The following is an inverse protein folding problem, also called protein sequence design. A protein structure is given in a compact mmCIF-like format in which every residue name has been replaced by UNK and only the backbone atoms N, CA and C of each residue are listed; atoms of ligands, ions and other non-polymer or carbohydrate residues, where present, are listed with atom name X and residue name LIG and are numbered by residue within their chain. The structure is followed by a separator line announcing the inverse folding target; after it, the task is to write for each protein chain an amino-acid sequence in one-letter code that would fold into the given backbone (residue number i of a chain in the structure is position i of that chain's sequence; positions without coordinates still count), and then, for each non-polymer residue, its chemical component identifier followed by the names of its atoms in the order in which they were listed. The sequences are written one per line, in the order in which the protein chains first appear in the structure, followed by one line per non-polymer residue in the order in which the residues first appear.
data_IF_803280180720
#
_entry.id   IF_803280180720
#
_cell.length_a   1.000
_cell.length_b   1.000
_cell.length_c   1.000
_cell.angle_alpha   90.00
_cell.angle_beta   90.00
_cell.angle_gamma   90.00
#
_symmetry.space_group_name_H-M   'P 1'
#
loop_
_entity.id
_entity.type
_entity.pdbx_description
1 polymer ?
#
# COMPACT_ATOMS: atom_id res chain seq x y z
N UNK A 1 37.80 2.11 -21.39
CA UNK A 1 37.13 3.47 -22.31
C UNK A 1 35.75 3.55 -22.21
N UNK A 2 35.06 4.08 -23.05
CA UNK A 2 33.64 3.99 -23.02
C UNK A 2 32.76 4.28 -24.45
N UNK A 3 32.30 3.19 -24.69
CA UNK A 3 31.96 3.18 -26.27
C UNK A 3 30.39 2.51 -25.83
N UNK A 4 29.79 2.63 -26.89
CA UNK A 4 27.69 2.61 -26.78
C UNK A 4 27.82 1.76 -28.43
N UNK A 5 27.51 0.76 -28.42
CA UNK A 5 26.93 0.38 -29.49
C UNK A 5 24.99 0.75 -30.29
N UNK A 6 25.71 1.44 -31.57
CA UNK A 6 24.66 1.86 -32.24
C UNK A 6 23.99 3.37 -30.78
N UNK A 7 24.96 4.31 -31.16
CA UNK A 7 25.33 5.50 -30.27
C UNK A 7 24.48 6.40 -30.74
N UNK A 8 24.04 6.22 -31.94
CA UNK A 8 22.63 7.51 -32.57
C UNK A 8 21.63 6.77 -32.38
N UNK A 9 21.05 5.98 -32.04
CA UNK A 9 19.95 5.26 -31.83
C UNK A 9 18.98 6.08 -30.52
N UNK A 10 17.73 5.49 -30.73
CA UNK A 10 17.08 5.53 -29.55
C UNK A 10 16.66 4.50 -28.71
N UNK A 11 17.06 3.33 -29.02
CA UNK A 11 17.75 2.46 -27.77
C UNK A 11 18.84 2.68 -27.27
N UNK A 12 19.63 3.84 -27.18
CA UNK A 12 20.98 3.40 -26.66
C UNK A 12 20.69 5.33 -25.48
N UNK A 13 19.47 5.81 -26.07
CA UNK A 13 19.20 7.00 -25.59
C UNK A 13 19.64 7.39 -23.95
N UNK A 14 19.13 6.25 -23.02
CA UNK A 14 19.44 6.17 -21.78
C UNK A 14 20.88 6.18 -21.32
N UNK A 15 21.50 5.17 -22.14
CA UNK A 15 23.27 5.39 -22.08
C UNK A 15 24.14 6.92 -22.01
N UNK A 16 23.39 7.16 -23.33
CA UNK A 16 23.78 8.84 -23.30
C UNK A 16 24.04 9.65 -22.28
N UNK A 17 22.93 9.43 -22.04
CA UNK A 17 21.85 10.47 -20.91
C UNK A 17 23.18 9.81 -19.01
N UNK A 18 22.83 8.74 -19.12
CA UNK A 18 23.84 8.37 -18.20
C UNK A 18 25.29 8.61 -18.03
N UNK A 19 25.91 8.66 -19.13
CA UNK A 19 27.21 8.91 -19.31
C UNK A 19 27.64 10.52 -19.35
N UNK A 20 26.63 11.65 -19.76
CA UNK A 20 26.68 12.55 -19.73
C UNK A 20 26.62 12.96 -18.12
N UNK A 21 25.56 12.48 -17.20
CA UNK A 21 25.27 12.80 -15.92
C UNK A 21 26.68 12.23 -15.34
N UNK A 22 27.90 11.98 -15.59
CA UNK A 22 29.48 11.44 -15.16
C UNK A 22 30.10 12.47 -15.74
N UNK A 23 29.56 13.42 -16.80
CA UNK A 23 29.97 14.48 -17.10
C UNK A 23 31.49 13.22 -18.39
N UNK A 24 30.95 11.87 -18.71
CA UNK A 24 31.99 11.33 -19.89
C UNK A 24 30.76 11.94 -21.11
N UNK A 25 31.88 11.81 -22.46
CA UNK A 25 31.30 11.46 -23.54
C UNK A 25 31.89 10.09 -24.38
N UNK A 26 30.35 8.85 -24.48
CA UNK A 26 30.96 7.95 -25.20
C UNK A 26 31.29 8.20 -26.48
N UNK A 27 31.69 6.83 -27.30
CA UNK A 27 31.77 6.98 -28.63
C UNK A 27 31.10 5.56 -29.08
N UNK A 28 30.76 5.95 -30.36
CA UNK A 28 30.99 4.71 -31.00
C UNK A 28 31.32 3.35 -30.86
N UNK A 29 30.70 2.36 -30.68
CA UNK A 29 31.52 0.94 -30.48
C UNK A 29 31.98 0.42 -32.18
N UNK A 30 32.55 0.97 -32.77
CA UNK A 30 32.66 0.11 -33.44
C UNK A 30 33.61 -0.88 -33.99
N UNK A 31 34.80 -1.53 -33.09
CA UNK A 31 35.01 -2.29 -32.80
C UNK A 31 34.37 -3.68 -32.76
N UNK A 32 33.06 -3.65 -31.70
CA UNK A 32 32.65 -4.80 -31.60
C UNK A 32 31.04 -4.98 -33.08
N UNK A 33 31.04 -3.70 -33.74
CA UNK A 33 29.54 -4.05 -34.72
C UNK A 33 29.57 -5.32 -35.28
N UNK A 34 28.65 -5.98 -34.80
CA UNK A 34 28.21 -7.28 -35.64
C UNK A 34 28.82 -8.83 -35.13
N UNK A 35 29.40 -8.23 -33.75
CA UNK A 35 30.51 -9.31 -33.28
C UNK A 35 30.22 -10.21 -31.73
N UNK A 36 29.06 -9.38 -31.33
CA UNK A 36 28.81 -9.94 -30.42
C UNK A 36 26.70 -10.53 -30.09
N UNK A 37 26.18 -11.24 -28.94
CA UNK A 37 24.91 -11.30 -29.22
C UNK A 37 24.03 -10.84 -29.67
N UNK A 38 24.28 -9.09 -29.20
CA UNK A 38 22.99 -8.52 -30.03
C UNK A 38 22.95 -8.26 -30.76
N UNK A 39 23.39 -8.90 -32.28
CA UNK A 39 23.50 -8.85 -33.34
C UNK A 39 22.37 -9.54 -33.98
N UNK A 40 22.11 -10.52 -33.36
CA UNK A 40 21.18 -11.62 -33.35
C UNK A 40 19.57 -11.40 -33.71
N UNK A 41 19.45 -10.14 -32.39
CA UNK A 41 18.47 -9.45 -32.47
C UNK A 41 18.13 -8.18 -33.21
N UNK A 42 19.16 -7.69 -33.66
CA UNK A 42 19.50 -6.83 -34.90
C UNK A 42 18.78 -7.29 -36.43
N UNK A 43 19.17 -8.54 -36.84
CA UNK A 43 19.05 -9.19 -37.87
C UNK A 43 17.42 -9.49 -37.67
N UNK A 44 16.79 -9.36 -36.63
CA UNK A 44 15.56 -9.55 -36.49
C UNK A 44 14.93 -8.30 -36.70
N UNK A 45 15.15 -7.01 -36.28
CA UNK A 45 14.50 -5.60 -36.37
C UNK A 45 14.14 -5.42 -34.75
N UNK A 46 14.76 -5.88 -33.90
CA UNK A 46 14.77 -5.88 -32.35
C UNK A 46 15.68 -4.74 -32.50
N UNK A 47 15.38 -3.27 -31.87
CA UNK A 47 16.63 -2.37 -31.67
C UNK A 47 17.51 -2.79 -30.45
N UNK A 48 18.93 -2.76 -30.94
CA UNK A 48 19.45 -3.18 -29.83
C UNK A 48 20.82 -2.31 -29.76
N UNK A 49 21.04 -1.88 -28.32
CA UNK A 49 22.54 -0.91 -27.91
C UNK A 49 23.38 -1.96 -27.05
N UNK A 50 24.02 -1.19 -26.23
CA UNK A 50 25.04 -2.10 -25.19
C UNK A 50 26.21 -1.13 -24.97
N UNK A 51 26.77 -1.33 -23.87
CA UNK A 51 28.38 -0.70 -23.00
C UNK A 51 29.41 -1.68 -23.50
N UNK A 52 30.01 -0.79 -23.24
CA UNK A 52 31.58 -1.94 -24.38
C UNK A 52 32.72 -1.10 -23.98
N UNK A 53 34.05 -1.36 -23.40
CA UNK A 53 35.11 -0.72 -22.71
C UNK A 53 36.13 -0.58 -24.16
N UNK A 54 35.98 -1.41 -25.05
CA UNK A 54 36.96 -1.65 -26.07
C UNK A 54 37.68 -3.04 -25.66
N UNK A 55 38.48 -3.71 -26.75
CA UNK A 55 39.20 -5.08 -27.15
C UNK A 55 40.57 -4.64 -27.53
N UNK A 56 40.82 -5.13 -28.32
CA UNK A 56 42.51 -5.17 -29.27
C UNK A 56 42.77 -4.13 -30.09
N UNK A 57 41.65 -3.42 -29.82
CA UNK A 57 42.03 -1.77 -30.58
C UNK A 57 43.05 -0.90 -29.86
N UNK A 58 43.34 -0.13 -30.48
CA UNK A 58 44.57 0.88 -30.33
C UNK A 58 43.75 2.12 -29.67
N UNK A 59 44.27 2.85 -28.09
CA UNK A 59 43.75 3.44 -27.66
C UNK A 59 44.45 4.87 -28.15
N UNK A 60 43.60 5.68 -28.93
CA UNK A 60 44.77 7.20 -29.65
C UNK A 60 44.96 8.34 -28.39
N UNK A 61 45.69 9.38 -28.54
CA UNK A 61 46.36 10.39 -28.02
C UNK A 61 44.83 10.77 -27.46
N UNK A 62 43.57 11.05 -28.27
CA UNK A 62 42.88 11.60 -28.15
C UNK A 62 41.92 11.29 -26.78
N UNK A 63 41.75 10.12 -27.72
CA UNK A 63 40.83 9.15 -25.96
C UNK A 63 41.41 8.83 -24.98
N UNK A 64 43.14 8.82 -24.90
CA UNK A 64 43.62 9.16 -23.49
C UNK A 64 43.51 10.68 -23.07
N UNK A 65 43.78 11.24 -23.74
CA UNK A 65 43.22 12.79 -23.00
C UNK A 65 41.73 12.91 -22.67
N UNK A 66 40.46 11.82 -23.62
CA UNK A 66 39.90 12.23 -23.07
C UNK A 66 38.93 11.23 -21.90
N UNK A 67 39.80 10.39 -21.55
CA UNK A 67 39.20 9.15 -21.03
C UNK A 67 40.26 8.70 -19.88
N UNK A 68 41.46 9.11 -19.75
CA UNK A 68 42.70 8.58 -19.43
C UNK A 68 43.46 7.34 -20.05
N UNK A 69 44.10 6.79 -19.58
CA UNK A 69 45.25 5.08 -19.45
C UNK A 69 46.30 6.01 -20.55
N UNK A 70 46.58 4.88 -21.77
CA UNK A 70 48.15 4.82 -22.03
C UNK A 70 47.46 4.67 -23.52
N UNK A 71 47.76 6.23 -24.29
CA UNK A 71 47.96 6.25 -25.51
C UNK A 71 49.11 5.54 -26.11
N UNK A 72 48.43 4.51 -27.47
CA UNK A 72 49.19 3.87 -28.20
C UNK A 72 49.57 2.31 -27.92
N UNK A 73 48.50 1.89 -26.62
CA UNK A 73 48.15 0.49 -25.94
C UNK A 73 47.09 0.13 -26.46
N UNK A 74 46.49 -1.04 -26.51
CA UNK A 74 45.36 -1.80 -26.52
C UNK A 74 44.20 -1.27 -25.18
N UNK A 75 43.01 -1.25 -25.85
CA UNK A 75 42.21 -1.37 -24.77
C UNK A 75 42.46 -2.63 -23.94
N UNK A 76 42.52 -3.61 -24.36
CA UNK A 76 42.57 -4.90 -23.18
C UNK A 76 43.49 -5.56 -24.09
N UNK A 77 45.01 -5.49 -23.44
CA UNK A 77 46.21 -6.17 -23.91
C UNK A 77 45.91 -7.88 -23.68
N UNK A 78 45.20 -8.34 -22.80
CA UNK A 78 44.68 -9.53 -22.64
C UNK A 78 43.94 -10.25 -23.25
N UNK A 79 43.80 -9.34 -24.22
CA UNK A 79 41.87 -9.84 -25.17
C UNK A 79 42.12 -11.34 -25.85
N UNK A 80 41.48 -12.50 -25.42
CA UNK A 80 41.53 -13.43 -25.72
C UNK A 80 42.93 -14.40 -25.63
N UNK A 81 43.35 -13.75 -24.29
CA UNK A 81 44.65 -14.51 -24.11
C UNK A 81 44.66 -14.61 -22.77
N UNK A 82 45.66 -16.15 -22.28
CA UNK A 82 45.62 -16.73 -20.80
C UNK A 82 45.76 -15.53 -19.90
N UNK A 83 46.21 -14.17 -19.96
CA UNK A 83 46.10 -13.39 -19.02
C UNK A 83 45.05 -12.36 -18.95
N UNK A 84 43.54 -12.97 -19.09
CA UNK A 84 42.73 -11.96 -19.43
C UNK A 84 42.13 -12.92 -17.74
N UNK A 85 42.31 -12.33 -16.76
CA UNK A 85 41.91 -12.72 -15.25
C UNK A 85 41.10 -11.73 -14.64
N UNK A 86 40.54 -12.44 -13.14
CA UNK A 86 40.53 -10.91 -12.37
C UNK A 86 41.52 -9.93 -12.56
N UNK A 87 42.53 -10.11 -12.90
CA UNK A 87 43.97 -8.71 -12.85
C UNK A 87 44.05 -7.81 -13.95
N UNK A 88 42.72 -8.43 -14.79
CA UNK A 88 42.80 -7.69 -16.09
C UNK A 88 41.57 -6.69 -16.42
N UNK A 89 41.54 -6.59 -15.17
CA UNK A 89 40.22 -5.61 -14.60
C UNK A 89 40.15 -4.12 -14.13
N UNK A 90 40.12 -2.99 -15.19
CA UNK A 90 39.62 -1.68 -14.48
C UNK A 90 38.32 -1.62 -13.72
N UNK A 91 38.63 -1.35 -12.31
CA UNK A 91 37.28 -1.41 -11.33
C UNK A 91 36.52 0.08 -11.44
N UNK A 92 37.25 0.77 -12.20
CA UNK A 92 36.40 1.98 -12.17
C UNK A 92 35.49 1.96 -13.80
N UNK A 93 35.97 1.23 -14.48
CA UNK A 93 34.98 1.08 -15.71
C UNK A 93 34.26 0.06 -15.31
N UNK A 94 34.53 -1.03 -14.54
CA UNK A 94 33.56 -1.67 -14.04
C UNK A 94 32.14 -0.95 -13.79
N UNK A 95 32.10 -0.52 -12.41
CA UNK A 95 31.29 0.12 -11.60
C UNK A 95 30.63 0.98 -12.74
N UNK A 96 31.24 1.97 -13.15
CA UNK A 96 30.18 3.18 -13.95
C UNK A 96 29.57 2.38 -15.33
N UNK A 97 30.56 1.15 -15.59
CA UNK A 97 29.39 -0.17 -16.71
C UNK A 97 28.20 -0.34 -15.96
N UNK A 98 28.52 -1.20 -14.92
CA UNK A 98 27.28 -1.91 -14.40
C UNK A 98 25.67 -0.94 -13.53
N UNK A 99 26.78 0.20 -13.06
CA UNK A 99 25.68 1.14 -12.49
C UNK A 99 25.04 1.78 -14.41
N UNK A 100 25.36 2.15 -15.03
CA UNK A 100 25.32 2.61 -16.22
C UNK A 100 24.05 1.26 -16.98
N UNK A 101 24.12 0.08 -16.78
CA UNK A 101 23.66 -1.04 -17.27
C UNK A 101 21.95 -0.91 -16.12
N UNK A 102 22.41 -0.94 -15.14
CA UNK A 102 21.20 -0.41 -14.18
C UNK A 102 20.32 0.22 -14.20
N UNK A 103 20.70 1.89 -14.78
CA UNK A 103 20.36 3.23 -14.94
C UNK A 103 19.74 2.67 -16.64
N UNK A 104 20.32 2.32 -17.69
CA UNK A 104 19.36 2.18 -18.56
C UNK A 104 18.38 1.22 -18.48
N UNK A 105 18.72 -0.40 -18.02
CA UNK A 105 17.43 -1.63 -17.34
C UNK A 105 15.73 -0.32 -16.76
N UNK A 106 16.24 0.24 -15.86
CA UNK A 106 15.39 1.33 -15.21
C UNK A 106 14.44 2.56 -16.06
N UNK A 107 15.42 3.20 -16.86
CA UNK A 107 15.04 4.21 -18.09
C UNK A 107 14.20 3.58 -18.78
N UNK A 108 14.29 2.32 -18.92
CA UNK A 108 13.49 1.89 -20.50
C UNK A 108 12.67 0.81 -19.80
N UNK A 109 12.49 0.38 -18.53
CA UNK A 109 11.69 -0.63 -18.32
C UNK A 109 10.56 0.31 -17.57
N UNK A 110 10.73 1.43 -16.56
CA UNK A 110 9.93 2.00 -15.53
C UNK A 110 9.82 3.49 -16.29
N UNK A 111 10.49 3.99 -16.93
CA UNK A 111 10.79 5.47 -17.28
C UNK A 111 11.32 6.53 -16.12
N UNK A 112 10.57 7.67 -15.99
CA UNK A 112 10.87 8.98 -15.41
C UNK A 112 9.63 9.01 -14.83
N UNK A 113 8.77 7.89 -14.68
CA UNK A 113 7.67 8.00 -13.56
C UNK A 113 8.33 8.16 -11.89
N UNK A 114 7.96 9.17 -11.11
CA UNK A 114 8.59 8.89 -9.65
C UNK A 114 8.49 7.57 -8.68
N UNK A 115 9.13 6.84 -8.31
CA UNK A 115 9.23 5.69 -7.71
C UNK A 115 7.44 5.10 -7.28
N UNK A 116 7.04 4.43 -7.46
CA UNK A 116 5.19 4.18 -7.56
C UNK A 116 5.19 4.41 -6.17
N UNK A 117 4.22 5.09 -5.77
CA UNK A 117 3.80 5.99 -4.66
C UNK A 117 3.47 4.78 -3.59
N UNK A 118 3.77 4.80 -2.41
CA UNK A 118 3.59 3.07 -1.76
C UNK A 118 2.21 3.33 -1.26
N UNK A 119 1.19 2.58 -1.80
CA UNK A 119 -0.46 2.25 -1.54
C UNK A 119 -0.57 1.56 -1.15
N UNK A 120 -2.27 1.33 -0.77
CA UNK A 120 -2.66 0.17 0.49
C UNK A 120 -4.32 0.28 -0.17
N UNK A 121 -5.13 -0.72 0.17
CA UNK A 121 -6.29 -0.82 0.50
C UNK A 121 -6.73 -0.97 1.96
N UNK A 122 -8.00 -0.97 2.10
CA UNK A 122 -8.96 -1.03 3.60
C UNK A 122 -9.97 -1.77 3.38
N UNK A 123 -10.34 -2.68 3.75
CA UNK A 123 -11.75 -3.25 4.07
C UNK A 123 -12.31 -3.89 5.20
N UNK A 124 -13.72 -4.04 5.39
CA UNK A 124 -14.27 -4.32 6.42
C UNK A 124 -15.24 -5.61 6.30
N UNK A 125 -14.69 -6.70 7.06
CA UNK A 125 -15.76 -7.93 6.89
C UNK A 125 -16.04 -8.60 8.00
N UNK A 126 -16.95 -8.82 8.69
CA UNK A 126 -18.64 -8.48 7.45
C UNK A 126 -18.41 -6.56 7.63
N UNK A 127 -19.30 -6.01 6.59
CA UNK A 127 -19.32 -5.08 6.64
C UNK A 127 -20.27 -3.95 7.18
N UNK A 128 -21.10 -4.82 8.17
CA UNK A 128 -22.04 -4.55 8.65
C UNK A 128 -22.77 -5.66 9.53
N UNK A 129 -23.13 -5.25 11.00
CA UNK A 129 -23.84 -6.01 12.03
C UNK A 129 -24.81 -5.39 12.62
N UNK A 130 -25.32 -6.26 13.61
CA UNK A 130 -26.51 -5.99 14.44
C UNK A 130 -25.93 -6.69 15.87
N UNK A 131 -26.16 -5.43 16.84
CA UNK A 131 -25.78 -5.73 18.31
C UNK A 131 -26.54 -5.21 19.02
N UNK A 132 -27.11 -5.81 20.08
CA UNK A 132 -27.91 -5.08 21.16
C UNK A 132 -27.13 -4.59 22.18
N UNK A 133 -27.44 -3.26 22.51
CA UNK A 133 -27.57 -2.84 23.87
C UNK A 133 -26.83 -3.40 24.78
N UNK A 134 -25.55 -3.42 25.29
CA UNK A 134 -25.00 -3.97 26.20
C UNK A 134 -24.02 -5.12 25.39
N UNK A 135 -24.04 -5.32 24.08
CA UNK A 135 -23.32 -6.12 23.66
C UNK A 135 -21.95 -5.94 22.38
N UNK A 136 -21.80 -6.65 21.71
CA UNK A 136 -20.47 -6.22 21.22
C UNK A 136 -20.44 -7.41 19.53
N UNK A 137 -19.52 -6.56 18.50
CA UNK A 137 -19.63 -7.36 17.41
C UNK A 137 -17.90 -7.42 16.95
N UNK A 138 -17.34 -8.07 16.58
CA UNK A 138 -16.35 -8.60 16.04
C UNK A 138 -16.10 -8.22 14.82
N UNK A 139 -15.18 -6.97 13.59
CA UNK A 139 -15.19 -7.30 12.47
C UNK A 139 -13.73 -7.35 11.99
N UNK A 140 -13.58 -8.18 11.34
CA UNK A 140 -12.09 -8.23 10.68
C UNK A 140 -11.82 -7.09 9.35
N UNK A 141 -10.62 -6.41 9.59
CA UNK A 141 -10.44 -5.36 9.00
C UNK A 141 -9.10 -5.84 8.16
N UNK A 142 -9.46 -5.69 6.58
CA UNK A 142 -8.11 -6.51 6.04
C UNK A 142 -7.61 -5.34 5.31
N UNK A 143 -6.46 -5.11 4.89
CA UNK A 143 -5.34 -3.94 4.61
C UNK A 143 -4.89 -5.22 3.19
N UNK A 144 -4.63 -4.38 1.89
CA UNK A 144 -3.83 -5.04 1.05
C UNK A 144 -2.97 -4.01 0.27
N UNK A 145 -1.65 -4.22 -0.10
CA UNK A 145 -0.68 -3.98 -0.55
C UNK A 145 -1.06 -3.76 -2.37
N UNK A 146 -1.23 -2.18 -2.78
CA UNK A 146 -1.79 -2.07 -4.47
C UNK A 146 -0.59 -1.66 -5.05
N UNK A 147 0.34 -0.85 -4.46
CA UNK A 147 1.39 -0.50 -5.26
C UNK A 147 2.73 -0.16 -4.07
N UNK A 148 3.90 -0.02 -4.65
CA UNK A 148 4.94 0.03 -3.93
C UNK A 148 5.25 -1.11 -2.83
N UNK A 149 5.85 -0.52 -1.21
CA UNK A 149 6.29 -1.70 -1.01
C UNK A 149 5.51 -1.30 0.41
N UNK A 150 5.14 -2.43 1.14
CA UNK A 150 4.69 -3.22 2.05
C UNK A 150 4.51 -2.01 3.78
N UNK A 151 3.66 -1.37 3.93
CA UNK A 151 3.79 -0.40 4.89
C UNK A 151 3.04 -0.33 5.92
N UNK A 152 3.32 0.27 7.15
CA UNK A 152 2.53 0.38 8.43
C UNK A 152 1.59 0.95 8.83
N UNK A 153 0.58 0.36 8.70
CA UNK A 153 -0.68 0.98 8.57
C UNK A 153 -1.54 1.16 10.22
N UNK A 154 -2.00 2.60 10.15
CA UNK A 154 -2.61 2.18 11.72
C UNK A 154 -3.77 2.96 11.96
N UNK A 155 -4.79 1.85 12.50
CA UNK A 155 -5.92 2.12 12.52
C UNK A 155 -6.72 2.58 13.42
N UNK A 156 -7.73 3.30 12.77
CA UNK A 156 -8.73 4.00 13.57
C UNK A 156 -10.36 4.31 12.99
N UNK A 157 -10.77 4.60 14.02
CA UNK A 157 -12.58 4.63 13.50
C UNK A 157 -13.44 5.82 14.47
N UNK A 158 -14.06 6.52 13.15
CA UNK A 158 -14.77 7.85 13.56
C UNK A 158 -16.45 7.14 13.46
N UNK A 159 -17.14 8.33 13.71
CA UNK A 159 -18.71 8.23 13.04
C UNK A 159 -19.79 7.30 14.76
N UNK A 160 -18.72 6.80 15.31
CA UNK A 160 -19.31 6.32 16.62
C UNK A 160 -20.50 7.32 16.99
N UNK A 161 -21.84 6.80 17.72
CA UNK A 161 -22.98 7.42 18.59
C UNK A 161 -22.56 7.52 20.04
N UNK A 162 -22.90 8.30 20.65
CA UNK A 162 -22.62 7.96 22.29
C UNK A 162 -22.72 6.80 22.89
N UNK A 163 -21.78 6.05 23.34
CA UNK A 163 -21.93 4.76 24.00
C UNK A 163 -21.62 3.66 23.35
N UNK A 164 -21.06 3.83 21.54
CA UNK A 164 -19.88 3.00 20.73
C UNK A 164 -18.47 2.82 21.13
N UNK A 165 -17.61 2.34 21.40
CA UNK A 165 -16.71 2.09 20.89
C UNK A 165 -15.90 1.30 20.23
N UNK A 166 -14.89 1.90 19.40
CA UNK A 166 -14.43 0.70 18.26
C UNK A 166 -12.87 0.56 19.02
N UNK A 167 -12.56 -0.69 18.95
CA UNK A 167 -11.05 -1.28 19.32
C UNK A 167 -10.52 -1.80 18.37
N UNK A 168 -9.09 -1.62 17.81
CA UNK A 168 -8.57 -2.73 16.98
C UNK A 168 -7.22 -3.63 17.46
N UNK A 169 -7.28 -4.39 17.19
CA UNK A 169 -6.04 -5.83 18.14
C UNK A 169 -5.71 -6.65 16.82
N UNK A 170 -4.08 -6.00 16.46
CA UNK A 170 -3.31 -5.22 16.59
C UNK A 170 -4.05 -3.61 16.12
N UNK A 171 -4.14 -2.73 16.61
CA UNK A 171 -4.13 -1.26 16.19
C UNK A 171 -3.08 -0.65 14.98
N UNK A 172 -2.22 -1.37 14.49
CA UNK A 172 -1.56 -1.43 13.53
C UNK A 172 -1.27 -2.52 12.98
N UNK A 173 -1.09 -2.67 11.60
CA UNK A 173 -0.37 -3.61 10.87
C UNK A 173 -0.06 -3.20 9.57
N UNK A 174 0.80 -4.22 9.19
CA UNK A 174 2.28 -4.10 8.05
C UNK A 174 1.05 -4.61 6.53
N UNK A 175 1.09 -3.50 5.29
CA UNK A 175 -0.18 -3.50 4.43
C UNK A 175 -0.08 -5.06 4.19
N UNK A 176 -1.21 -5.68 4.05
CA UNK A 176 -1.10 -7.31 3.34
C UNK A 176 -1.74 -8.12 4.34
N UNK A 177 -1.66 -7.24 5.81
CA UNK A 177 -2.30 -8.22 6.91
C UNK A 177 -3.54 -7.34 7.77
N UNK A 178 -4.02 -8.28 8.36
CA UNK A 178 -5.27 -7.88 9.00
C UNK A 178 -5.60 -7.57 10.54
N UNK A 179 -6.38 -6.94 10.93
CA UNK A 179 -6.82 -6.31 12.70
C UNK A 179 -8.33 -7.11 13.15
N UNK A 180 -8.45 -7.21 13.98
CA UNK A 180 -9.97 -7.52 14.14
C UNK A 180 -10.41 -6.22 15.13
N UNK A 181 -11.47 -5.61 14.37
CA UNK A 181 -11.95 -4.45 15.46
C UNK A 181 -12.88 -4.96 16.29
N UNK A 182 -13.25 -4.27 17.38
CA UNK A 182 -14.38 -4.93 18.40
C UNK A 182 -15.14 -3.54 18.68
N UNK A 183 -16.64 -3.72 18.20
CA UNK A 183 -17.53 -2.88 18.31
C UNK A 183 -18.18 -3.45 19.50
N UNK A 184 -18.31 -2.43 20.73
CA UNK A 184 -18.94 -2.50 21.95
C UNK A 184 -20.04 -1.55 21.83
N UNK A 185 -20.97 -1.82 22.13
CA UNK A 185 -22.19 -0.88 22.31
C UNK A 185 -22.87 -0.75 24.18
N UNK A 186 -22.81 0.52 24.37
CA UNK A 186 -23.39 0.58 25.72
C UNK A 186 -24.85 -0.10 26.09
N UNK A 187 -24.99 -0.11 27.23
CA UNK A 187 -26.72 -0.73 27.59
C UNK A 187 -27.98 0.17 27.26
N UNK A 188 -26.90 1.84 27.35
CA UNK A 188 -27.90 2.46 26.85
C UNK A 188 -27.86 4.01 26.00
N UNK A 189 -27.33 2.90 24.67
CA UNK A 189 -27.29 3.10 23.62
C UNK A 189 -28.31 3.02 22.92
N UNK A 190 -29.03 3.99 21.83
CA UNK A 190 -30.12 4.69 21.19
C UNK A 190 -30.05 3.71 20.19
N UNK A 191 -31.45 2.84 19.96
CA UNK A 191 -31.71 2.20 18.88
C UNK A 191 -31.70 2.70 17.64
N UNK A 192 -30.66 2.24 16.57
CA UNK A 192 -30.40 3.16 15.35
C UNK A 192 -29.58 2.13 14.02
N UNK A 193 -29.36 2.99 12.98
CA UNK A 193 -28.29 2.28 12.87
C UNK A 193 -27.03 3.74 12.11
N UNK A 194 -26.23 3.19 12.39
CA UNK A 194 -24.97 4.17 12.32
C UNK A 194 -23.82 4.16 11.37
N UNK A 195 -23.36 4.59 10.72
CA UNK A 195 -22.36 4.28 9.89
C UNK A 195 -20.32 4.77 10.69
N UNK A 196 -20.00 3.76 10.79
CA UNK A 196 -18.88 3.85 11.63
C UNK A 196 -17.55 4.05 10.44
N UNK A 197 -16.67 4.84 9.96
CA UNK A 197 -15.55 5.10 9.68
C UNK A 197 -14.25 4.45 10.17
N UNK A 198 -13.87 3.25 9.43
CA UNK A 198 -12.88 2.59 9.88
C UNK A 198 -12.08 2.99 8.74
N UNK A 199 -10.57 3.87 9.25
CA UNK A 199 -9.41 4.52 9.13
C UNK A 199 -8.27 3.66 8.69
N UNK A 200 -7.44 3.48 7.86
CA UNK A 200 -6.00 3.35 8.02
C UNK A 200 -5.37 4.37 7.21
N UNK A 201 -3.85 4.73 7.75
CA UNK A 201 -3.28 5.86 7.93
C UNK A 201 -1.47 4.95 7.73
N UNK A 202 -1.28 4.68 6.74
CA UNK A 202 0.28 4.77 6.57
C UNK A 202 0.91 6.16 5.70
N UNK A 203 1.69 6.05 4.72
CA UNK A 203 2.08 7.26 4.00
C UNK A 203 0.95 7.85 2.83
N UNK A 204 -0.15 6.96 2.77
CA UNK A 204 -1.61 7.36 2.76
C UNK A 204 -2.28 6.58 3.29
N UNK A 205 -3.95 7.97 3.26
CA UNK A 205 -4.98 7.57 4.03
C UNK A 205 -6.16 6.52 3.30
N UNK A 206 -6.36 5.76 3.92
CA UNK A 206 -7.60 5.18 3.08
C UNK A 206 -8.90 4.95 4.28
N UNK A 207 -10.05 4.67 3.42
CA UNK A 207 -11.12 4.32 4.46
C UNK A 207 -12.27 3.27 3.83
N UNK A 208 -13.19 2.60 5.04
CA UNK A 208 -13.91 2.24 4.88
C UNK A 208 -14.88 2.13 5.75
N UNK A 209 -16.42 1.90 5.30
CA UNK A 209 -17.67 1.47 6.16
C UNK A 209 -17.84 0.59 7.26
N UNK A 210 -18.58 0.56 8.05
CA UNK A 210 -18.93 -0.13 9.08
C UNK A 210 -20.63 0.08 9.01
N UNK A 211 -21.45 -0.38 8.78
CA UNK A 211 -22.53 -0.05 9.20
C UNK A 211 -22.81 -0.91 10.72
N UNK A 212 -23.17 -0.34 11.51
CA UNK A 212 -23.90 -0.74 12.97
C UNK A 212 -25.58 -0.73 12.87
N UNK A 213 -26.01 -1.66 12.94
CA UNK A 213 -27.11 -1.80 13.66
C UNK A 213 -27.70 -2.11 15.17
N UNK A 214 -27.77 -0.72 15.92
CA UNK A 214 -28.19 -0.93 17.50
C UNK A 214 -29.63 -1.45 17.36
N UNK A 215 -29.53 -2.92 17.47
CA UNK A 215 -31.02 -3.54 17.39
C UNK A 215 -31.54 -2.89 18.76
N UNK A 216 -33.39 -2.59 18.35
CA UNK A 216 -34.07 -2.39 19.89
C UNK A 216 -35.06 -1.32 19.06
N UNK A 217 -36.71 -1.70 19.92
CA UNK A 217 -37.56 -1.26 18.83
C UNK A 217 -38.20 0.04 18.55
N UNK A 218 -37.54 0.92 18.52
CA UNK A 218 -37.73 2.58 18.94
C UNK A 218 -37.21 3.05 20.42
N UNK A 219 -36.26 2.76 21.08
CA UNK A 219 -36.30 3.03 22.29
C UNK A 219 -35.36 4.18 22.75
N UNK A 220 -36.06 5.67 21.84
CA UNK A 220 -35.26 6.76 21.87
C UNK A 220 -36.83 7.26 23.23
N UNK A 221 -37.45 6.67 23.66
CA UNK A 221 -37.95 7.28 24.77
C UNK A 221 -38.24 6.44 25.97
N UNK A 222 -37.61 7.54 26.71
CA UNK A 222 -36.78 6.83 28.06
C UNK A 222 -38.22 7.36 28.91
N UNK A 223 -39.55 7.67 28.45
CA UNK A 223 -40.92 7.67 29.27
C UNK A 223 -41.53 7.05 29.01
N UNK A 224 -42.69 5.81 29.91
CA UNK A 224 -43.77 5.38 29.50
C UNK A 224 -44.71 5.83 29.00
N UNK A 225 -44.97 5.63 27.70
CA UNK A 225 -46.48 6.08 27.02
C UNK A 225 -47.27 5.13 26.84
N UNK A 226 -48.50 5.45 26.94
CA UNK A 226 -50.13 4.81 26.32
C UNK A 226 -49.75 4.54 25.31
N UNK A 227 -50.17 3.23 25.13
CA UNK A 227 -50.14 2.70 23.27
C UNK A 227 -48.82 2.36 22.89
N UNK A 228 -47.56 2.91 23.65
CA UNK A 228 -46.33 2.06 22.87
C UNK A 228 -46.34 0.81 22.99
N UNK A 229 -45.21 0.07 22.51
CA UNK A 229 -45.33 -1.39 22.46
C UNK A 229 -43.57 -1.11 22.68
N UNK A 230 -43.58 -2.42 23.84
CA UNK A 230 -42.42 -2.50 24.83
C UNK A 230 -41.76 -3.96 24.32
N UNK A 231 -40.63 -4.08 24.28
CA UNK A 231 -39.93 -5.79 24.51
C UNK A 231 -39.33 -5.98 25.70
N UNK A 232 -39.17 -7.10 26.22
CA UNK A 232 -38.53 -7.67 27.22
C UNK A 232 -37.48 -7.07 27.44
N UNK A 233 -36.95 -6.27 28.24
CA UNK A 233 -35.71 -5.62 28.60
C UNK A 233 -35.97 -4.46 28.75
N UNK A 234 -36.38 -3.58 27.90
CA UNK A 234 -37.06 -2.52 27.68
C UNK A 234 -36.74 -1.12 29.06
N UNK A 235 -35.73 -0.09 29.16
CA UNK A 235 -36.23 0.47 30.24
C UNK A 235 -36.70 2.33 29.83
N UNK A 236 -37.86 2.16 30.98
CA UNK A 236 -38.66 3.52 30.89
C UNK A 236 -38.66 4.26 32.19
N UNK A 237 -39.03 4.81 31.86
CA UNK A 237 -39.28 6.22 32.95
C UNK A 237 -40.65 6.39 33.23
N UNK A 238 -41.29 6.36 34.71
CA UNK A 238 -42.75 6.81 34.39
C UNK A 238 -42.53 7.58 36.11
N UNK A 239 -42.99 8.21 35.93
CA UNK A 239 -43.14 9.56 37.56
C UNK A 239 -41.94 9.47 37.74
N UNK A 240 -40.96 9.94 37.03
CA UNK A 240 -39.65 9.86 37.82
C UNK A 240 -38.66 8.48 38.17
N UNK A 241 -39.38 7.25 38.08
CA UNK A 241 -38.84 6.00 38.31
C UNK A 241 -38.00 5.33 37.17
N UNK A 242 -37.49 4.44 37.32
CA UNK A 242 -37.08 3.46 36.23
C UNK A 242 -37.49 2.05 36.65
N UNK A 243 -37.96 1.83 35.10
CA UNK A 243 -38.55 -0.03 35.17
C UNK A 243 -38.06 -0.49 33.70
N UNK A 244 -38.07 -1.34 34.06
CA UNK A 244 -37.50 -2.77 33.19
C UNK A 244 -38.93 -3.36 32.64
N UNK A 245 -39.04 -3.52 31.35
CA UNK A 245 -40.12 -4.40 30.85
C UNK A 245 -39.59 -6.08 31.13
N UNK A 246 -40.83 -6.57 31.91
CA UNK A 246 -39.90 -8.30 31.77
C UNK A 246 -40.86 -9.13 30.76
N UNK A 247 -41.53 -8.97 30.13
CA UNK A 247 -42.72 -9.31 28.97
C UNK A 247 -42.67 -8.25 28.20
N UNK A 248 -42.50 -8.64 26.69
CA UNK A 248 -42.62 -8.13 25.45
C UNK A 248 -44.55 -7.55 24.91
N UNK A 249 -44.99 -6.33 25.39
CA UNK A 249 -46.05 -6.15 25.14
C UNK A 249 -47.12 -4.64 24.58
N UNK A 250 -47.66 -4.54 24.31
CA UNK A 250 -48.35 -3.06 23.84
C UNK A 250 -49.27 -2.43 25.17
N UNK A 251 -48.63 -1.17 25.56
CA UNK A 251 -49.19 -0.47 26.94
C UNK A 251 -50.65 -0.48 26.81
N UNK A 252 -51.77 -0.82 27.38
CA UNK A 252 -53.10 -0.46 27.75
C UNK A 252 -53.25 0.38 28.61
N UNK A 253 -54.50 1.47 29.11
CA UNK A 253 -54.63 1.76 29.94
C UNK A 253 -54.60 1.37 31.29
N UNK A 254 -54.16 1.70 32.42
CA UNK A 254 -53.99 1.07 33.70
C UNK A 254 -52.74 0.36 33.73
N UNK A 255 -51.68 -0.13 32.64
CA UNK A 255 -50.62 -1.11 32.21
C UNK A 255 -49.75 -0.17 32.71
N UNK A 256 -49.68 1.05 33.68
CA UNK A 256 -48.56 2.03 33.91
C UNK A 256 -47.39 1.08 34.91
N UNK A 257 -46.14 1.07 34.77
CA UNK A 257 -45.61 0.20 35.61
C UNK A 257 -45.28 -0.10 36.99
N UNK A 258 -46.03 0.80 37.98
CA UNK A 258 -46.09 0.76 38.82
C UNK A 258 -47.32 -0.24 39.38
N UNK A 259 -48.48 -0.49 38.63
CA UNK A 259 -49.73 -1.02 38.25
C UNK A 259 -49.54 -2.56 38.02
N UNK A 260 -48.58 -3.07 37.44
CA UNK A 260 -48.39 -4.06 36.67
C UNK A 260 -47.46 -4.71 37.03
N UNK A 261 -46.70 -5.45 37.89
CA UNK A 261 -45.55 -5.92 38.33
C UNK A 261 -45.20 -7.00 37.40
N UNK A 262 -46.18 -7.87 36.63
CA UNK A 262 -45.91 -8.89 36.20
C UNK A 262 -45.14 -8.55 34.95
N UNK A 263 -45.50 -7.15 34.46
CA UNK A 263 -44.92 -6.76 32.78
C UNK A 263 -43.45 -5.97 33.59
N UNK A 264 -43.66 -5.09 34.65
CA UNK A 264 -42.04 -4.12 34.73
C UNK A 264 -41.67 -4.54 36.22
N UNK A 265 -40.49 -4.38 36.14
CA UNK A 265 -39.53 -4.59 37.19
C UNK A 265 -38.84 -3.37 37.75
N UNK A 266 -39.32 -2.48 38.89
CA UNK A 266 -38.66 -1.22 39.44
C UNK A 266 -37.35 -1.50 39.11
N UNK A 267 -36.68 -0.09 38.91
CA UNK A 267 -35.26 -0.01 38.91
C UNK A 267 -34.85 0.54 40.14
#
# INVERSE_FOLDING_TARGET
CYFINNLTSSASAPMREYWTSLGLAPQENVEGQGRSDDYSFQRVGIPTSGYATGASAVKSSTEAAKWGGTAGRSYDPCYHSACDTTSNINATALNRSVDGIAYTIWKTAVGDAPDPQDDFSISANPSSGTVEPGGSASVTVNTATTSGDAQNVRLSASGAPTGVSVTFTPDSVTSGQSSTATVQVAAGTAAGTYTLTLTGTGTVTHTTTYTLTVSGDGGGETTWRLGATYAAGDVVTYDGVGYRCIQGHTAYPGWEPPNVPALWQRL
#
